data_IF_841437808567
#
_entry.id   IF_841437808567
#
_cell.length_a   1.000
_cell.length_b   1.000
_cell.length_c   1.000
_cell.angle_alpha   90.00
_cell.angle_beta   90.00
_cell.angle_gamma   90.00
#
_symmetry.space_group_name_H-M   'P 1'
#
loop_
_entity.id
_entity.type
_entity.pdbx_description
1 polymer ?
#
# COMPACT_ATOMS: atom_id res chain seq x y z
N UNK A 1 16.45 14.12 1.16
CA UNK A 1 15.56 14.69 0.21
C UNK A 1 14.19 13.80 1.02
N UNK A 2 13.08 14.45 0.98
CA UNK A 2 11.79 14.06 1.97
C UNK A 2 11.25 12.86 0.41
N UNK A 3 10.75 11.69 1.36
CA UNK A 3 9.88 10.52 0.38
C UNK A 3 8.44 10.84 0.71
N UNK A 4 7.80 11.13 -0.12
CA UNK A 4 6.47 11.01 -0.05
C UNK A 4 6.22 9.88 -0.89
N UNK A 5 5.54 8.76 -0.19
CA UNK A 5 5.16 7.26 -0.79
C UNK A 5 3.33 7.23 -0.40
N UNK A 6 2.61 6.82 -1.95
CA UNK A 6 1.18 6.92 -1.58
C UNK A 6 0.98 5.03 -2.18
N UNK A 7 -0.15 4.92 -1.36
CA UNK A 7 -0.78 4.01 -2.24
C UNK A 7 -2.22 4.42 -2.52
N UNK A 8 -2.57 3.93 -4.12
CA UNK A 8 -3.85 3.56 -4.83
C UNK A 8 -4.19 2.62 -5.82
N UNK A 9 -5.02 2.21 -5.83
CA UNK A 9 -5.73 1.04 -6.80
C UNK A 9 -4.80 0.10 -7.30
N UNK A 10 -4.00 -0.78 -6.16
CA UNK A 10 -3.22 -1.81 -6.37
C UNK A 10 -1.77 -1.40 -6.82
N UNK A 11 -1.43 0.24 -6.53
CA UNK A 11 -0.07 0.69 -6.56
C UNK A 11 0.19 1.04 -5.92
N UNK A 12 1.99 0.95 -5.20
CA UNK A 12 2.23 2.13 -4.83
C UNK A 12 3.31 2.80 -5.46
N UNK A 13 3.37 4.25 -5.34
CA UNK A 13 4.56 4.84 -5.96
C UNK A 13 4.91 6.23 -4.98
N UNK A 14 6.48 6.25 -5.61
CA UNK A 14 6.72 7.33 -4.86
C UNK A 14 7.01 8.87 -5.65
N UNK A 15 6.73 9.58 -4.72
CA UNK A 15 6.33 11.19 -5.58
C UNK A 15 7.02 12.14 -5.15
N UNK A 16 7.92 13.01 -5.53
CA UNK A 16 9.38 13.94 -5.40
C UNK A 16 7.92 15.27 -5.13
N UNK A 17 8.01 15.58 -3.63
CA UNK A 17 7.18 16.01 -2.92
C UNK A 17 7.60 17.73 -3.31
N UNK A 18 8.66 17.94 -3.81
CA UNK A 18 9.10 19.89 -4.17
C UNK A 18 8.61 19.98 -5.64
N UNK A 19 8.06 18.55 -6.12
CA UNK A 19 7.61 18.95 -7.99
C UNK A 19 6.44 17.88 -8.41
N UNK A 20 6.24 17.14 -7.31
CA UNK A 20 5.12 16.47 -8.08
C UNK A 20 5.39 15.36 -8.92
N UNK A 21 6.62 14.95 -9.29
CA UNK A 21 7.00 14.37 -10.33
C UNK A 21 7.29 12.88 -10.14
N UNK A 22 6.54 11.95 -10.64
CA UNK A 22 6.61 10.49 -10.09
C UNK A 22 8.19 10.15 -10.25
N UNK A 23 8.58 9.35 -9.41
CA UNK A 23 9.96 8.66 -9.28
C UNK A 23 9.72 7.11 -9.67
N UNK A 24 9.22 6.63 -9.24
CA UNK A 24 8.90 5.21 -9.56
C UNK A 24 7.64 4.74 -8.86
N UNK A 25 6.69 3.63 -9.77
CA UNK A 25 5.44 2.97 -9.55
C UNK A 25 5.63 1.49 -9.43
N UNK A 26 5.25 0.99 -8.85
CA UNK A 26 5.12 -1.16 -8.83
C UNK A 26 3.73 -1.23 -8.30
N UNK A 27 3.50 -1.89 -9.62
CA UNK A 27 1.72 -2.67 -9.18
C UNK A 27 2.13 -3.72 -8.27
N UNK A 28 1.56 -4.00 -7.39
CA UNK A 28 1.03 -4.80 -6.35
C UNK A 28 0.66 -5.99 -6.80
N UNK A 29 1.56 -7.26 -7.32
CA UNK A 29 1.29 -8.43 -8.05
C UNK A 29 0.93 -10.07 -7.35
N UNK A 30 0.22 -10.24 -7.49
CA UNK A 30 -0.23 -11.96 -6.63
C UNK A 30 0.45 -12.92 -7.69
N UNK A 31 0.44 -12.36 -8.72
CA UNK A 31 0.76 -13.68 -9.80
C UNK A 31 -0.42 -14.43 -10.53
N UNK A 32 -1.42 -14.17 -9.95
CA UNK A 32 -2.58 -14.49 -10.82
C UNK A 32 -2.90 -13.60 -12.24
N UNK A 33 -3.53 -13.74 -13.75
CA UNK A 33 -4.10 -13.37 -14.20
C UNK A 33 -5.26 -11.98 -13.71
N UNK A 34 -5.72 -12.43 -12.89
CA UNK A 34 -6.61 -11.30 -12.22
C UNK A 34 -5.94 -10.82 -10.85
N UNK A 35 -5.00 -10.13 -11.06
CA UNK A 35 -4.38 -10.06 -9.38
C UNK A 35 -5.50 -9.28 -8.13
N UNK A 36 -5.98 -9.74 -7.53
CA UNK A 36 -6.62 -9.71 -6.27
C UNK A 36 -6.67 -8.16 -5.73
N UNK A 37 -5.65 -7.87 -5.79
CA UNK A 37 -5.24 -6.29 -5.31
C UNK A 37 -5.49 -5.23 -6.55
N UNK A 38 -5.97 -5.74 -7.63
CA UNK A 38 -6.09 -4.71 -9.00
C UNK A 38 -7.22 -3.70 -8.17
N UNK A 39 -6.84 -3.06 -8.22
CA UNK A 39 -8.14 -1.31 -8.23
C UNK A 39 -9.00 -1.59 -6.52
N UNK A 40 -7.68 -2.34 -5.81
CA UNK A 40 -8.05 -2.14 -4.34
C UNK A 40 -7.47 -1.22 -3.88
N UNK A 41 -7.83 -0.25 -2.52
CA UNK A 41 -7.11 0.51 -1.38
C UNK A 41 -5.62 -0.03 -1.09
N UNK A 42 -4.76 1.16 -0.90
CA UNK A 42 -3.60 0.18 -0.52
C UNK A 42 -3.59 0.77 0.65
N UNK A 43 -3.21 0.83 2.09
CA UNK A 43 -2.51 1.45 2.67
C UNK A 43 -1.15 1.09 3.29
N UNK A 44 0.11 1.89 3.10
CA UNK A 44 1.28 2.52 3.40
C UNK A 44 1.82 2.49 4.30
N UNK A 45 2.92 2.24 5.04
CA UNK A 45 3.91 2.42 6.24
C UNK A 45 5.32 2.77 5.46
N UNK A 46 5.94 3.93 5.53
CA UNK A 46 7.44 4.32 5.10
C UNK A 46 8.22 3.83 6.38
N UNK A 47 9.04 3.21 6.76
CA UNK A 47 10.26 3.35 7.49
C UNK A 47 11.66 3.48 7.20
N UNK A 48 12.26 4.27 7.40
CA UNK A 48 13.40 4.86 6.31
C UNK A 48 13.46 4.21 5.17
N UNK A 49 14.15 3.63 4.74
CA UNK A 49 14.06 3.00 2.97
C UNK A 49 13.19 2.09 2.53
N UNK A 50 12.45 1.08 3.39
CA UNK A 50 11.43 0.12 3.33
C UNK A 50 10.25 0.85 3.65
N UNK A 51 9.50 0.59 2.63
CA UNK A 51 7.86 0.50 2.22
C UNK A 51 7.49 -0.72 2.84
N UNK A 52 6.23 -0.26 3.48
CA UNK A 52 5.17 -2.29 3.54
C UNK A 52 3.85 -1.20 3.17
N UNK A 53 3.21 -2.08 2.14
CA UNK A 53 1.83 -1.99 2.04
C UNK A 53 0.93 -3.37 1.68
N UNK A 54 -0.06 -2.60 2.32
CA UNK A 54 -1.26 -3.73 2.61
C UNK A 54 -2.43 -3.29 1.50
N UNK A 55 -3.11 -4.77 0.91
CA UNK A 55 -3.76 -4.19 -0.08
C UNK A 55 -4.62 -5.53 -0.38
N UNK A 56 -5.60 -6.01 -0.36
CA UNK A 56 -6.84 -6.76 -0.41
C UNK A 56 -6.33 -8.10 0.19
N UNK A 57 -6.27 -8.05 1.64
CA UNK A 57 -5.68 -8.94 2.71
C UNK A 57 -3.75 -9.42 1.93
N UNK A 58 -3.32 -8.61 1.42
CA UNK A 58 -1.85 -8.78 1.32
C UNK A 58 -1.31 -7.96 1.61
N UNK A 59 0.42 -8.57 1.91
CA UNK A 59 1.36 -7.67 2.73
C UNK A 59 2.43 -7.51 1.66
N UNK A 60 3.07 -6.69 1.45
CA UNK A 60 4.25 -6.40 0.40
C UNK A 60 4.97 -5.49 1.25
N UNK A 61 6.08 -5.70 1.14
CA UNK A 61 7.70 -5.13 1.51
C UNK A 61 8.03 -4.78 -0.35
N UNK A 62 8.41 -3.16 -0.47
CA UNK A 62 9.23 -2.42 -1.06
C UNK A 62 10.44 -2.29 -0.91
N UNK A 63 11.52 -1.84 -1.67
CA UNK A 63 12.85 -1.04 -1.49
C UNK A 63 11.96 0.29 -1.47
N UNK A 64 12.47 1.31 -0.68
CA UNK A 64 11.81 2.76 -1.10
C UNK A 64 12.34 3.63 -2.17
N UNK A 65 13.91 3.11 -2.54
CA UNK A 65 14.52 3.91 -3.57
C UNK A 65 14.24 3.75 -4.90
N UNK A 66 13.82 2.30 -4.79
CA UNK A 66 13.63 1.67 -6.44
C UNK A 66 12.04 1.15 -6.82
N UNK A 67 11.43 0.86 -5.47
CA UNK A 67 10.17 0.36 -5.09
C UNK A 67 10.25 -0.91 -5.95
N UNK A 68 10.85 -2.37 -5.89
CA UNK A 68 11.13 -3.17 -5.55
C UNK A 68 10.21 -3.59 -5.06
N UNK A 69 9.93 -5.05 -5.21
CA UNK A 69 9.10 -5.86 -4.04
C UNK A 69 10.00 -6.50 -3.62
N UNK A 70 10.44 -6.98 -2.23
CA UNK A 70 11.62 -7.40 -1.73
C UNK A 70 10.85 -8.63 -1.20
N UNK A 71 9.76 -8.70 -0.65
CA UNK A 71 8.86 -10.19 -0.49
C UNK A 71 7.21 -9.97 -0.33
N UNK A 72 6.62 -10.69 -0.57
CA UNK A 72 5.11 -11.03 -0.46
C UNK A 72 4.73 -11.84 0.67
N UNK A 73 3.73 -11.58 1.18
CA UNK A 73 2.94 -12.20 2.57
C UNK A 73 1.91 -12.37 1.91
N UNK A 74 0.82 -13.68 1.47
CA UNK A 74 -0.54 -13.76 1.28
C UNK A 74 -1.31 -13.68 2.25
N UNK A 75 -1.10 -13.44 3.75
CA UNK A 75 -1.78 -13.83 5.00
C UNK A 75 -2.63 -14.28 4.63
N UNK A 76 -2.53 -15.55 4.38
CA UNK A 76 -3.58 -16.42 4.48
C UNK A 76 -4.74 -17.26 5.56
N UNK A 77 -5.67 -17.13 5.50
CA UNK A 77 -6.80 -17.49 5.85
C UNK A 77 -7.04 -15.83 6.81
N UNK A 78 -6.74 -14.67 6.49
CA UNK A 78 -6.95 -13.52 7.28
C UNK A 78 -7.81 -12.60 5.73
N UNK A 79 -8.88 -13.41 5.32
CA UNK A 79 -9.72 -12.72 4.50
C UNK A 79 -8.84 -11.75 3.24
N UNK A 80 -10.27 -10.39 2.73
CA UNK A 80 -9.29 -9.96 1.53
C UNK A 80 -9.66 -8.41 2.22
N UNK A 81 -10.12 -8.25 3.28
CA UNK A 81 -10.02 -6.53 3.91
C UNK A 81 -9.01 -5.76 3.57
N UNK A 82 -9.17 -4.58 3.93
CA UNK A 82 -8.09 -3.32 3.92
C UNK A 82 -6.87 -3.84 5.22
N UNK A 83 -6.03 -4.10 4.71
CA UNK A 83 -4.56 -4.18 6.30
C UNK A 83 -4.39 -2.64 6.76
N UNK A 84 -4.60 -2.92 8.24
CA UNK A 84 -4.07 -1.64 9.26
C UNK A 84 -2.81 -2.24 9.22
N UNK A 85 -1.58 -1.15 9.33
CA UNK A 85 -0.24 -1.38 9.65
C UNK A 85 -0.18 -0.68 10.95
N UNK A 86 0.96 -1.44 11.62
CA UNK A 86 1.21 -0.71 13.06
C UNK A 86 3.04 -1.01 13.41
N UNK A 87 3.11 -0.34 13.50
CA UNK A 87 4.92 -0.33 14.24
C UNK A 87 5.30 0.30 15.40
N UNK A 88 6.42 0.30 15.94
CA UNK A 88 6.28 1.13 16.92
C UNK A 88 6.46 2.37 16.71
N UNK A 89 5.58 3.28 17.60
CA UNK A 89 5.50 5.02 17.03
C UNK A 89 4.64 5.39 16.59
N UNK A 90 4.04 4.40 14.94
CA UNK A 90 3.32 4.46 14.39
C UNK A 90 2.73 3.96 13.73
N UNK A 91 1.24 4.17 13.03
CA UNK A 91 0.13 3.42 12.90
C UNK A 91 -0.70 4.05 11.60
N UNK A 92 -1.02 3.07 10.63
CA UNK A 92 -2.11 3.68 9.27
C UNK A 92 -2.96 3.01 9.71
N UNK A 93 -4.81 3.41 9.67
CA UNK A 93 -5.53 2.53 9.50
C UNK A 93 -6.72 3.53 8.60
N UNK A 94 -7.43 2.53 7.68
CA UNK A 94 -8.71 3.21 6.44
C UNK A 94 -9.51 3.20 7.81
N UNK A 95 -10.28 4.77 7.54
CA UNK A 95 -11.12 5.27 8.55
C UNK A 95 -12.39 5.22 7.54
N UNK A 96 -13.00 4.37 7.18
CA UNK A 96 -14.33 4.19 6.44
C UNK A 96 -15.63 5.31 7.32
N UNK A 97 -15.90 6.25 6.67
CA UNK A 97 -17.00 7.18 6.95
C UNK A 97 -18.55 6.56 6.58
N UNK A 98 -19.84 5.98 7.48
CA UNK A 98 -20.73 5.73 6.83
C UNK A 98 -21.29 6.58 7.28
N UNK A 99 -22.01 7.11 5.74
CA UNK A 99 -23.48 7.59 5.63
C UNK A 99 -24.46 6.82 5.33
N UNK A 100 -25.00 7.17 6.10
CA UNK A 100 -26.30 6.69 6.53
C UNK A 100 -27.22 8.29 5.51
N UNK A 101 -27.67 7.26 4.40
CA UNK A 101 -28.77 7.82 3.79
C UNK A 101 -30.12 7.71 4.09
N UNK A 102 -30.44 8.65 4.70
CA UNK A 102 -31.90 8.95 5.34
C UNK A 102 -32.80 8.89 3.83
N UNK A 103 -33.50 7.59 3.30
CA UNK A 103 -34.55 7.22 2.52
C UNK A 103 -35.54 8.41 2.49
#
# INVERSE_FOLDING_TARGET
MENLIIGCNGTVARIDPGTGKLAWKTSLKTGSLLSATSHEDVTVLLRGSIVFAGCAGHLFCLDGEDGKILWHNPLEGFGHNDVSLAMDGVSIQYLQKTQHTSS
#
